data_IF_032675002722
#
_entry.id   IF_032675002722
#
_cell.length_a   1.000
_cell.length_b   1.000
_cell.length_c   1.000
_cell.angle_alpha   90.00
_cell.angle_beta   90.00
_cell.angle_gamma   90.00
#
_symmetry.space_group_name_H-M   'P 1'
#
loop_
_entity.id
_entity.type
_entity.pdbx_description
1 polymer ?
#
# COMPACT_ATOMS: atom_id res chain seq x y z
N UNK A 1 4.79 32.94 -13.86
CA UNK A 1 3.87 32.12 -13.09
C UNK A 1 3.52 30.71 -13.74
N UNK A 2 3.17 31.18 -15.42
CA UNK A 2 2.96 29.97 -16.15
C UNK A 2 3.80 28.79 -16.38
N UNK A 3 4.75 29.34 -16.12
CA UNK A 3 6.06 28.47 -16.82
C UNK A 3 6.33 27.10 -15.71
N UNK A 4 6.15 27.55 -13.90
CA UNK A 4 6.54 26.16 -12.99
C UNK A 4 4.99 25.51 -13.58
N UNK A 5 3.95 25.74 -13.74
CA UNK A 5 2.77 24.78 -14.31
C UNK A 5 2.93 23.67 -15.47
N UNK A 6 3.33 24.15 -16.45
CA UNK A 6 4.17 23.42 -17.95
C UNK A 6 5.28 22.38 -16.91
N UNK A 7 6.03 22.58 -16.26
CA UNK A 7 7.14 21.61 -16.02
C UNK A 7 6.70 20.42 -15.07
N UNK A 8 5.76 20.74 -14.41
CA UNK A 8 5.05 19.67 -13.55
C UNK A 8 4.52 18.25 -14.52
N UNK A 9 3.90 19.15 -15.67
CA UNK A 9 3.28 18.24 -16.75
C UNK A 9 4.51 17.52 -17.25
N UNK A 10 5.53 17.59 -17.46
CA UNK A 10 6.89 17.18 -18.08
C UNK A 10 7.56 16.08 -17.63
N UNK A 11 7.36 16.22 -16.20
CA UNK A 11 8.26 15.01 -15.41
C UNK A 11 6.87 13.93 -15.54
N UNK A 12 5.78 14.16 -15.07
CA UNK A 12 5.07 12.78 -14.71
C UNK A 12 4.48 12.71 -16.49
N UNK A 13 4.70 13.12 -17.48
CA UNK A 13 4.64 12.76 -18.80
C UNK A 13 6.17 12.10 -19.00
N UNK A 14 7.33 11.98 -18.58
CA UNK A 14 7.99 11.48 -18.95
C UNK A 14 8.40 10.27 -18.22
N UNK A 15 7.79 9.82 -16.73
CA UNK A 15 7.47 8.63 -16.31
C UNK A 15 6.66 7.87 -17.14
N UNK A 16 5.37 8.68 -17.64
CA UNK A 16 4.58 7.95 -18.56
C UNK A 16 5.00 7.59 -20.18
N UNK A 17 6.19 8.04 -20.31
CA UNK A 17 6.91 7.91 -21.63
C UNK A 17 7.58 6.70 -21.98
N UNK A 18 8.44 6.34 -20.43
CA UNK A 18 9.17 5.03 -20.52
C UNK A 18 8.31 4.03 -20.31
N UNK A 19 7.17 3.87 -20.18
CA UNK A 19 5.95 3.03 -20.01
C UNK A 19 5.66 2.52 -21.41
N UNK A 20 5.88 4.00 -22.77
CA UNK A 20 5.54 3.19 -24.17
C UNK A 20 6.43 2.51 -24.74
N UNK A 21 7.44 1.64 -24.67
CA UNK A 21 8.22 1.00 -25.60
C UNK A 21 6.91 0.17 -26.18
N UNK A 22 7.04 -0.39 -27.30
CA UNK A 22 6.08 -1.00 -28.09
C UNK A 22 6.37 -2.43 -27.31
N UNK A 23 6.49 -3.08 -26.34
CA UNK A 23 5.91 -4.63 -25.92
C UNK A 23 5.32 -5.13 -26.88
N UNK A 24 6.02 -5.95 -27.45
CA UNK A 24 5.60 -6.66 -29.03
C UNK A 24 4.62 -7.76 -28.72
N UNK A 25 3.61 -7.54 -27.58
CA UNK A 25 2.96 -8.56 -27.43
C UNK A 25 2.40 -8.67 -25.88
N UNK A 26 0.73 -8.13 -26.56
CA UNK A 26 0.01 -7.41 -25.18
C UNK A 26 -0.80 -8.63 -24.69
N UNK A 27 -0.65 -9.49 -25.03
CA UNK A 27 -1.33 -11.27 -24.74
C UNK A 27 -0.40 -11.61 -23.86
N UNK A 28 0.82 -11.73 -23.54
CA UNK A 28 1.62 -12.33 -22.61
C UNK A 28 1.04 -12.14 -21.56
N UNK A 29 0.96 -13.23 -20.42
CA UNK A 29 1.18 -12.88 -18.90
C UNK A 29 2.39 -12.61 -18.33
N UNK A 30 2.37 -11.89 -17.42
CA UNK A 30 3.52 -10.99 -16.45
C UNK A 30 4.41 -12.30 -16.51
N UNK A 31 4.30 -13.61 -15.68
CA UNK A 31 4.69 -14.74 -15.55
C UNK A 31 5.96 -14.48 -14.81
N UNK A 32 7.25 -14.77 -15.12
CA UNK A 32 8.54 -14.53 -14.19
C UNK A 32 8.68 -12.86 -13.85
N UNK A 33 8.13 -12.60 -15.17
CA UNK A 33 8.71 -10.84 -15.12
C UNK A 33 7.55 -10.87 -13.53
N UNK A 34 6.77 -10.84 -13.48
CA UNK A 34 5.90 -11.38 -11.73
C UNK A 34 7.02 -11.03 -10.86
N UNK A 35 8.21 -11.29 -10.68
CA UNK A 35 9.16 -12.23 -9.43
C UNK A 35 9.76 -10.50 -9.11
N UNK A 36 9.86 -8.98 -9.77
CA UNK A 36 10.22 -7.81 -9.62
C UNK A 36 9.39 -7.24 -8.53
N UNK A 37 7.99 -7.66 -8.76
CA UNK A 37 7.00 -7.03 -8.26
C UNK A 37 6.83 -7.68 -6.85
N UNK A 38 7.04 -9.00 -6.94
CA UNK A 38 7.15 -9.84 -5.62
C UNK A 38 8.43 -9.01 -4.81
N UNK A 39 9.28 -8.71 -5.20
CA UNK A 39 10.38 -8.45 -4.88
C UNK A 39 10.23 -7.00 -4.34
N UNK A 40 9.13 -6.30 -5.04
CA UNK A 40 9.00 -4.86 -4.50
C UNK A 40 7.96 -5.11 -3.00
N UNK A 41 7.54 -5.91 -2.95
CA UNK A 41 6.58 -6.45 -2.17
C UNK A 41 7.20 -6.87 -0.88
N UNK A 42 8.24 -7.80 -1.11
CA UNK A 42 9.14 -7.88 -0.32
C UNK A 42 10.01 -7.07 0.97
N UNK A 43 10.49 -6.14 -0.36
CA UNK A 43 11.16 -4.89 0.06
C UNK A 43 10.51 -4.08 1.29
N UNK A 44 9.04 -3.83 0.41
CA UNK A 44 8.10 -2.92 1.52
C UNK A 44 8.08 -3.81 2.89
N UNK A 45 7.72 -5.34 2.81
CA UNK A 45 7.31 -5.77 4.14
C UNK A 45 8.73 -5.70 5.31
N UNK A 46 9.69 -6.09 4.59
CA UNK A 46 11.05 -5.99 5.56
C UNK A 46 10.97 -4.18 5.59
N UNK A 47 11.27 -3.43 5.05
CA UNK A 47 11.23 -2.18 5.59
C UNK A 47 10.48 -2.30 6.84
N UNK A 48 8.85 -2.48 6.50
CA UNK A 48 7.71 -2.30 7.21
C UNK A 48 8.83 -2.81 8.94
N UNK A 49 8.61 -3.88 8.60
CA UNK A 49 9.09 -5.18 9.69
C UNK A 49 10.48 -4.34 10.57
N UNK A 50 11.47 -4.23 10.03
CA UNK A 50 12.65 -3.34 10.28
C UNK A 50 12.33 -1.81 11.07
N UNK A 51 11.12 -1.09 10.56
CA UNK A 51 10.61 0.33 10.96
C UNK A 51 10.06 0.04 12.33
N UNK A 52 9.33 -1.30 12.65
CA UNK A 52 8.50 -0.95 13.48
C UNK A 52 9.73 -1.55 14.62
N UNK A 53 10.52 -2.76 14.40
CA UNK A 53 11.60 -2.83 15.30
C UNK A 53 12.33 -1.63 16.15
N UNK A 54 12.37 -0.48 15.18
CA UNK A 54 13.35 0.25 15.75
C UNK A 54 12.46 1.05 16.67
N UNK A 55 11.15 1.13 16.00
CA UNK A 55 10.23 1.76 16.96
C UNK A 55 9.66 0.78 18.45
N UNK A 56 9.73 -0.04 18.32
CA UNK A 56 9.62 -0.70 19.72
C UNK A 56 10.38 -0.81 20.43
N UNK A 57 11.70 -0.38 19.73
CA UNK A 57 12.94 -0.22 20.76
C UNK A 57 13.24 0.93 21.01
N UNK A 58 13.20 2.50 20.29
CA UNK A 58 13.88 3.47 20.80
C UNK A 58 12.46 4.15 21.25
N UNK A 59 11.31 3.74 21.50
CA UNK A 59 10.20 4.94 21.67
C UNK A 59 9.35 4.64 22.94
N UNK A 60 8.69 5.09 23.83
CA UNK A 60 7.96 4.35 24.94
C UNK A 60 7.07 4.18 24.54
N UNK A 61 6.27 3.35 24.69
CA UNK A 61 4.61 3.01 24.99
C UNK A 61 3.92 4.00 25.26
N UNK A 62 3.10 4.52 24.33
CA UNK A 62 1.76 5.86 24.59
C UNK A 62 2.52 7.24 24.66
N UNK A 63 3.86 7.10 24.41
CA UNK A 63 4.52 8.57 25.02
C UNK A 63 4.90 9.16 23.58
N UNK A 64 4.28 10.28 22.92
CA UNK A 64 4.31 10.79 21.69
C UNK A 64 5.99 11.60 21.81
N UNK A 65 6.55 11.17 21.16
CA UNK A 65 8.01 11.58 20.85
C UNK A 65 7.61 12.56 19.39
N UNK A 66 7.36 14.12 19.85
CA UNK A 66 7.59 15.28 18.56
C UNK A 66 8.66 15.62 17.64
N UNK A 67 7.98 15.45 16.95
CA UNK A 67 9.09 15.65 15.48
C UNK A 67 8.94 16.94 14.94
N UNK A 68 7.73 17.44 14.59
CA UNK A 68 7.03 18.65 14.09
C UNK A 68 5.48 18.54 14.81
N UNK A 69 5.06 20.32 14.55
CA UNK A 69 3.25 20.35 15.23
C UNK A 69 2.30 19.76 14.95
N UNK A 70 2.55 18.87 13.84
CA UNK A 70 1.70 18.18 13.57
C UNK A 70 1.95 16.38 13.27
N UNK A 71 3.33 16.13 13.43
CA UNK A 71 3.49 14.96 13.22
C UNK A 71 4.97 14.36 14.58
N UNK A 72 4.64 13.18 15.22
CA UNK A 72 4.68 12.21 16.05
C UNK A 72 5.19 11.27 15.63
N UNK A 73 6.03 10.90 16.71
CA UNK A 73 6.35 9.36 16.56
C UNK A 73 5.87 9.08 17.73
N UNK A 74 4.85 7.80 17.68
CA UNK A 74 4.04 7.55 18.99
C UNK A 74 3.70 6.08 19.02
N UNK A 75 4.71 5.27 19.75
CA UNK A 75 4.40 3.57 19.85
C UNK A 75 3.23 3.34 19.76
N UNK A 76 2.73 2.35 19.59
CA UNK A 76 0.87 1.92 20.28
C UNK A 76 0.64 0.62 19.50
N UNK A 77 0.05 0.02 20.10
CA UNK A 77 -0.28 -2.00 20.14
C UNK A 77 -1.38 -1.75 19.18
N UNK A 78 -1.56 -2.32 18.21
CA UNK A 78 -3.03 -2.25 17.65
C UNK A 78 -3.37 -3.48 17.19
N UNK A 79 -4.64 -4.14 18.05
CA UNK A 79 -5.47 -5.30 18.33
C UNK A 79 -6.37 -5.21 17.45
N UNK A 80 -6.46 -3.98 17.00
CA UNK A 80 -7.93 -3.89 16.00
C UNK A 80 -9.22 -3.33 16.78
N UNK A 81 -8.61 -2.33 17.54
CA UNK A 81 -9.41 -1.70 18.56
C UNK A 81 -10.77 -1.15 17.94
N UNK A 82 -10.37 -0.68 16.80
CA UNK A 82 -11.77 -0.06 15.81
C UNK A 82 -12.90 -1.10 15.76
N UNK A 83 -12.48 -1.78 15.58
CA UNK A 83 -13.54 -3.20 15.97
C UNK A 83 -13.94 -3.80 17.22
N UNK A 84 -13.17 -3.95 18.03
CA UNK A 84 -13.81 -4.19 19.10
C UNK A 84 -14.29 -3.52 20.24
N UNK A 85 -15.38 -2.36 19.76
CA UNK A 85 -16.68 -1.74 19.51
C UNK A 85 -17.75 -2.94 19.54
N UNK A 86 -17.39 -3.89 18.96
CA UNK A 86 -18.45 -4.92 18.71
C UNK A 86 -17.92 -6.31 19.05
N UNK A 87 -17.47 -6.31 20.75
CA UNK A 87 -17.58 -7.48 21.42
C UNK A 87 -16.01 -7.05 22.64
N UNK A 88 -16.80 -7.28 24.20
CA UNK A 88 -15.87 -7.76 25.24
C UNK A 88 -15.09 -9.04 25.15
N UNK A 89 -15.24 -9.59 24.36
CA UNK A 89 -14.67 -10.76 24.31
C UNK A 89 -13.70 -11.31 23.22
N UNK A 90 -12.58 -11.31 23.50
CA UNK A 90 -11.51 -12.60 23.22
C UNK A 90 -10.58 -12.92 21.63
N UNK A 91 -10.08 -11.69 21.99
CA UNK A 91 -9.09 -11.16 21.12
C UNK A 91 -8.92 -12.05 19.14
N UNK A 92 -10.46 -12.37 19.13
CA UNK A 92 -10.52 -13.46 17.70
C UNK A 92 -10.43 -12.24 16.56
N UNK A 93 -10.36 -10.62 16.88
CA UNK A 93 -9.84 -10.25 15.87
C UNK A 93 -8.34 -10.46 14.97
N UNK A 94 -7.59 -10.54 15.95
CA UNK A 94 -6.34 -11.13 15.52
C UNK A 94 -6.42 -12.68 14.27
N UNK A 95 -7.07 -13.25 14.77
CA UNK A 95 -7.73 -14.61 14.23
C UNK A 95 -8.36 -14.21 12.60
N UNK A 96 -9.29 -12.98 12.51
CA UNK A 96 -10.25 -12.54 11.17
C UNK A 96 -9.48 -11.97 10.70
N UNK A 97 -8.50 -10.93 11.24
CA UNK A 97 -7.68 -10.43 10.27
C UNK A 97 -6.66 -10.70 9.72
N UNK A 98 -5.85 -11.86 10.24
CA UNK A 98 -4.94 -12.69 9.63
C UNK A 98 -5.61 -13.46 8.93
N UNK A 99 -6.64 -14.09 8.99
CA UNK A 99 -7.20 -15.26 7.82
C UNK A 99 -7.54 -14.59 6.69
N UNK A 100 -8.14 -13.04 6.84
CA UNK A 100 -8.64 -11.63 5.67
C UNK A 100 -7.21 -11.64 4.71
N UNK A 101 -5.96 -10.86 5.70
CA UNK A 101 -4.54 -10.93 5.04
C UNK A 101 -4.44 -11.75 4.57
N UNK A 102 -4.20 -13.07 4.85
CA UNK A 102 -4.53 -14.44 3.97
C UNK A 102 -4.86 -14.59 2.62
N UNK A 103 -6.31 -14.31 2.92
CA UNK A 103 -6.68 -14.61 1.53
C UNK A 103 -6.74 -13.73 0.78
N UNK A 104 -6.23 -12.58 0.93
CA UNK A 104 -6.26 -11.26 -0.06
C UNK A 104 -4.98 -11.36 -0.43
N UNK A 105 -3.33 -11.59 0.39
CA UNK A 105 -2.31 -12.09 -0.09
C UNK A 105 -2.30 -12.90 -1.16
N UNK A 106 -2.71 -14.02 -0.79
CA UNK A 106 -3.01 -14.95 -2.11
C UNK A 106 -3.80 -14.79 -3.13
N UNK A 107 -4.64 -14.22 -3.12
CA UNK A 107 -5.52 -13.82 -4.51
C UNK A 107 -4.80 -12.42 -5.22
N UNK A 108 -4.13 -12.00 -4.56
CA UNK A 108 -3.55 -10.35 -5.06
C UNK A 108 -1.95 -11.58 -5.79
N UNK A 109 -1.13 -12.31 -4.85
CA UNK A 109 -0.37 -12.77 -5.43
C UNK A 109 -0.63 -14.14 -6.74
N UNK A 110 -1.71 -14.43 -6.86
CA UNK A 110 -2.10 -15.45 -8.29
C UNK A 110 -2.69 -14.35 -9.08
N UNK A 111 -3.16 -13.34 -8.87
CA UNK A 111 -3.60 -11.95 -9.78
C UNK A 111 -2.56 -11.04 -10.47
N UNK A 112 -1.60 -11.32 -9.77
CA UNK A 112 -0.26 -10.42 -10.23
C UNK A 112 0.25 -11.18 -11.38
N UNK A 113 0.83 -12.42 -10.88
CA UNK A 113 0.70 -13.35 -11.52
C UNK A 113 0.42 -13.60 -13.05
N UNK A 114 -1.08 -13.84 -13.25
CA UNK A 114 -1.76 -14.22 -13.81
C UNK A 114 -2.34 -12.71 -14.80
N UNK A 115 -1.66 -11.71 -14.73
CA UNK A 115 -1.88 -10.35 -14.89
C UNK A 115 -0.90 -9.99 -16.24
N UNK A 116 -1.43 -9.27 -17.32
CA UNK A 116 -0.65 -9.25 -18.50
C UNK A 116 -0.24 -8.30 -18.18
N UNK A 117 0.62 -8.22 -19.27
CA UNK A 117 2.12 -7.34 -19.26
C UNK A 117 1.66 -6.24 -19.70
N UNK A 118 2.27 -5.07 -19.39
CA UNK A 118 1.65 -3.26 -19.44
C UNK A 118 1.12 -2.42 -18.68
N UNK A 119 0.27 -3.34 -17.74
CA UNK A 119 -0.06 -2.82 -16.66
C UNK A 119 0.35 -1.77 -15.49
N UNK A 120 1.83 -1.33 -15.08
CA UNK A 120 2.54 -0.84 -14.58
C UNK A 120 2.44 -0.54 -13.17
N UNK A 121 1.59 0.66 -13.50
CA UNK A 121 0.54 1.16 -12.19
C UNK A 121 -0.10 0.20 -11.49
N UNK A 122 -0.61 -0.90 -11.94
CA UNK A 122 -1.51 -1.85 -11.38
C UNK A 122 -0.63 -2.83 -10.96
N UNK A 123 0.88 -3.10 -11.42
CA UNK A 123 1.41 -3.98 -10.76
C UNK A 123 2.04 -3.52 -9.50
N UNK A 124 2.64 -2.29 -9.72
CA UNK A 124 3.19 -1.80 -8.38
C UNK A 124 2.30 -1.63 -7.65
N UNK A 125 0.82 -1.23 -7.30
CA UNK A 125 -0.66 -1.35 -6.76
C UNK A 125 -0.32 -2.31 -5.87
N UNK A 126 -0.48 -3.62 -6.61
CA UNK A 126 -0.73 -5.06 -6.30
C UNK A 126 0.77 -4.85 -5.52
N UNK A 127 1.89 -4.74 -5.82
CA UNK A 127 3.20 -4.96 -4.88
C UNK A 127 3.04 -3.96 -3.58
N UNK A 128 2.93 -2.67 -3.61
CA UNK A 128 2.76 -2.15 -2.51
C UNK A 128 1.24 -2.92 -1.37
N UNK A 129 0.43 -2.89 -1.72
CA UNK A 129 -0.62 -3.96 -1.08
C UNK A 129 -0.65 -5.03 -0.79
N UNK A 130 0.34 -6.15 -1.36
CA UNK A 130 0.89 -7.25 -1.01
C UNK A 130 1.85 -7.43 0.13
N UNK A 131 2.63 -6.24 -0.36
CA UNK A 131 3.83 -6.12 0.88
C UNK A 131 3.40 -5.38 2.06
N UNK A 132 2.44 -4.59 2.19
CA UNK A 132 1.88 -4.02 3.23
C UNK A 132 0.78 -5.25 4.21
N UNK A 133 0.21 -5.70 3.39
CA UNK A 133 -0.54 -6.87 4.07
C UNK A 133 0.27 -7.95 4.40
N UNK A 134 1.63 -8.77 4.30
CA UNK A 134 2.02 -9.42 4.80
C UNK A 134 3.04 -8.91 5.72
N UNK A 135 3.60 -7.38 5.97
CA UNK A 135 3.98 -6.45 7.03
C UNK A 135 3.54 -7.16 8.41
N UNK A 136 1.98 -6.55 8.17
CA UNK A 136 0.94 -6.17 8.66
C UNK A 136 0.32 -7.80 9.55
N UNK A 137 0.34 -9.00 8.48
CA UNK A 137 -0.14 -9.96 9.16
C UNK A 137 1.06 -11.02 10.12
N UNK A 138 2.70 -10.74 9.58
CA UNK A 138 3.54 -10.83 10.18
C UNK A 138 3.39 -10.75 12.16
N UNK A 139 3.42 -9.29 12.26
CA UNK A 139 3.23 -8.58 13.78
C UNK A 139 1.70 -9.43 14.08
N UNK A 140 0.86 -9.60 13.49
CA UNK A 140 -0.78 -10.04 14.27
C UNK A 140 -0.03 -11.95 14.17
N UNK A 141 0.22 -12.48 13.64
CA UNK A 141 0.93 -13.72 13.62
C UNK A 141 2.03 -14.15 14.54
N UNK A 142 2.77 -13.11 15.18
CA UNK A 142 3.49 -13.34 16.14
C UNK A 142 3.49 -12.94 17.41
N UNK A 143 3.22 -11.23 16.93
CA UNK A 143 2.93 -10.44 18.56
C UNK A 143 1.61 -10.23 18.58
N UNK A 144 0.78 -10.65 18.17
CA UNK A 144 -0.63 -10.76 17.80
C UNK A 144 -1.16 -9.56 18.06
N UNK A 145 -0.59 -8.27 17.82
CA UNK A 145 -1.25 -7.11 17.31
C UNK A 145 -0.26 -6.41 16.26
N UNK A 146 -0.53 -5.41 16.22
CA UNK A 146 0.18 -4.39 14.79
C UNK A 146 0.98 -3.70 15.62
N UNK A 147 1.97 -3.30 15.35
CA UNK A 147 3.26 -2.15 15.92
C UNK A 147 2.56 -0.45 15.20
N UNK A 148 2.13 -0.03 15.78
CA UNK A 148 2.18 1.71 14.79
C UNK A 148 2.78 2.12 15.53
N UNK A 149 3.35 3.56 14.58
CA UNK A 149 4.38 4.02 15.13
C UNK A 149 4.24 5.64 14.77
N UNK A 150 3.53 5.74 12.98
CA UNK A 150 3.78 7.08 12.72
C UNK A 150 2.69 7.71 13.42
N UNK A 151 1.97 8.88 13.48
CA UNK A 151 0.92 9.44 14.19
C UNK A 151 0.89 11.05 14.05
N UNK A 152 0.05 11.75 12.98
CA UNK A 152 -0.34 13.30 12.82
C UNK A 152 -1.26 13.12 13.35
N UNK A 153 -1.45 14.98 13.59
CA UNK A 153 -2.89 15.27 14.31
C UNK A 153 -2.45 16.81 13.76
N UNK A 154 -3.51 17.56 13.63
CA UNK A 154 -3.94 18.68 13.43
C UNK A 154 -4.96 19.61 14.81
N UNK A 155 -5.01 20.46 15.32
CA UNK A 155 -5.14 21.35 16.17
C UNK A 155 -6.89 20.68 17.35
N UNK A 156 -5.56 19.75 17.73
CA UNK A 156 -5.92 18.36 18.96
C UNK A 156 -6.30 17.24 18.85
N UNK A 157 -6.76 17.18 17.12
CA UNK A 157 -7.44 15.78 16.46
C UNK A 157 -6.45 15.01 15.95
N UNK A 158 -6.44 13.75 16.63
CA UNK A 158 -5.12 12.66 15.81
C UNK A 158 -6.13 11.78 14.98
N UNK A 159 -4.86 11.64 13.51
CA UNK A 159 -5.45 10.51 12.96
C UNK A 159 -5.14 9.37 13.62
N UNK A 160 -5.79 8.15 13.49
CA UNK A 160 -5.31 7.01 13.85
C UNK A 160 -3.98 6.66 13.61
N UNK A 161 -2.97 6.32 14.22
CA UNK A 161 -1.42 5.27 14.29
C UNK A 161 -1.66 4.51 13.15
N UNK A 162 -0.59 4.79 12.44
CA UNK A 162 -0.52 3.87 11.57
C UNK A 162 1.14 3.67 11.30
N UNK A 163 1.65 2.78 10.63
CA UNK A 163 3.20 2.02 10.01
C UNK A 163 3.49 2.10 8.34
N UNK A 164 4.30 1.67 8.27
CA UNK A 164 5.12 1.63 7.07
C UNK A 164 4.25 1.18 5.59
N UNK A 165 3.62 -0.38 6.51
CA UNK A 165 2.33 -1.42 5.62
C UNK A 165 1.24 -0.61 5.70
N UNK A 166 0.74 0.23 6.24
CA UNK A 166 -0.83 0.46 6.22
C UNK A 166 -0.45 2.36 5.13
N UNK A 167 0.46 2.43 5.07
CA UNK A 167 0.79 3.72 4.42
C UNK A 167 1.20 3.45 2.69
N UNK A 168 2.10 1.55 3.09
CA UNK A 168 1.99 1.13 1.53
C UNK A 168 0.29 0.85 0.70
N UNK A 169 -0.25 0.29 1.67
CA UNK A 169 -1.82 -0.31 0.75
C UNK A 169 -2.45 0.57 1.25
N UNK A 170 -2.59 1.70 1.31
CA UNK A 170 -3.05 3.03 1.07
C UNK A 170 -2.35 3.37 -0.30
N UNK A 171 -1.61 3.86 -0.28
CA UNK A 171 -0.86 4.44 -1.93
C UNK A 171 -1.00 3.36 -2.67
N UNK A 172 -0.69 1.91 -2.42
CA UNK A 172 -1.24 0.92 -3.20
C UNK A 172 -3.16 0.95 -4.29
N UNK A 173 -3.33 0.97 -2.98
CA UNK A 173 -5.41 1.41 -3.13
C UNK A 173 -5.79 2.30 -3.96
N UNK A 174 -4.77 3.76 -3.51
CA UNK A 174 -5.35 4.69 -4.37
C UNK A 174 -4.49 4.57 -5.94
N UNK A 175 -3.50 4.53 -6.59
CA UNK A 175 -2.95 3.44 -7.17
C UNK A 175 -3.49 2.76 -8.32
N UNK A 176 -4.48 1.69 -7.60
CA UNK A 176 -5.41 0.89 -8.00
C UNK A 176 -6.46 1.87 -8.36
N UNK A 177 -7.10 2.52 -7.61
CA UNK A 177 -8.05 3.63 -8.08
C UNK A 177 -8.22 4.13 -9.29
N UNK A 178 -7.10 4.55 -9.42
CA UNK A 178 -6.23 5.45 -10.49
C UNK A 178 -5.85 4.86 -11.37
N UNK A 179 -5.45 3.75 -11.93
CA UNK A 179 -5.62 3.39 -13.04
C UNK A 179 -6.50 2.54 -13.16
N UNK A 180 -7.85 2.28 -13.17
CA UNK A 180 -9.43 2.35 -13.03
C UNK A 180 -9.83 3.27 -13.68
N UNK A 181 -9.80 4.32 -12.94
CA UNK A 181 -10.38 5.99 -14.24
C UNK A 181 -9.50 6.11 -15.46
N UNK A 182 -8.23 6.03 -15.63
CA UNK A 182 -7.31 5.82 -16.96
C UNK A 182 -7.51 5.00 -17.42
N UNK A 183 -8.14 3.88 -17.56
CA UNK A 183 -8.57 2.61 -18.51
C UNK A 183 -10.13 2.53 -18.94
N UNK A 184 -10.86 3.32 -18.04
CA UNK A 184 -12.02 3.46 -18.63
C UNK A 184 -11.99 4.71 -19.85
N UNK A 185 -10.90 5.90 -19.59
CA UNK A 185 -11.17 7.28 -20.61
C UNK A 185 -10.37 6.54 -21.87
N UNK A 186 -10.04 5.69 -22.14
CA UNK A 186 -9.10 5.21 -23.24
C UNK A 186 -10.73 4.29 -23.99
N UNK A 187 -11.56 3.51 -23.36
CA UNK A 187 -12.52 2.80 -23.85
C UNK A 187 -13.62 3.79 -24.49
N UNK A 188 -13.75 5.07 -24.02
CA UNK A 188 -14.97 5.48 -24.60
C UNK A 188 -14.26 6.24 -25.90
N UNK A 189 -13.27 6.74 -26.11
CA UNK A 189 -12.47 7.71 -27.61
C UNK A 189 -12.41 6.24 -28.15
N UNK A 190 -11.68 5.06 -28.19
CA UNK A 190 -11.86 3.90 -29.21
C UNK A 190 -13.58 3.94 -29.81
N UNK A 191 -14.91 3.80 -28.71
CA UNK A 191 -15.88 3.55 -29.51
C UNK A 191 -16.38 4.76 -30.30
N UNK A 192 -16.13 6.12 -29.85
CA UNK A 192 -16.70 7.01 -30.93
C UNK A 192 -15.43 7.47 -31.84
N UNK A 193 -14.18 6.79 -31.82
CA UNK A 193 -13.53 6.98 -33.20
C UNK A 193 -13.66 5.69 -34.39
N UNK A 194 -14.70 4.72 -33.52
CA UNK A 194 -15.08 3.72 -34.79
C UNK A 194 -16.22 3.67 -35.32
N UNK A 195 -17.57 5.44 -34.93
CA UNK A 195 -18.40 5.76 -35.58
C UNK A 195 -18.23 6.88 -36.51
#
# INVERSE_FOLDING_TARGET
MLDKLQRTRTCVVAVWKISREPVSNVNTPNGLLALRWYACALVIAVADHYTKGLASTGLVYGRPMELLPWFNLTLQHNTGAAFSLLNDAGGWQRYFFSVVAIGISAFLTVWLYRMQRGHLLLAISIGLILGGALGNLWDRMVLGYVVDFISVHYKGYYFPAFNLADAAISVGAVGMLWDSFLTDDHSDDARVNSK
#
